data_IF_502941605742
#
_entry.id   IF_502941605742
#
_cell.length_a   1.000
_cell.length_b   1.000
_cell.length_c   1.000
_cell.angle_alpha   90.00
_cell.angle_beta   90.00
_cell.angle_gamma   90.00
#
_symmetry.space_group_name_H-M   'P 1'
#
loop_
_entity.id
_entity.type
_entity.pdbx_description
1 polymer ?
#
# COMPACT_ATOMS: atom_id res chain seq x y z
N UNK A 1 6.03 24.72 -5.98
CA UNK A 1 6.34 23.83 -4.83
C UNK A 1 6.29 22.90 -4.39
N UNK A 2 5.08 21.60 -5.02
CA UNK A 2 4.76 20.50 -4.57
C UNK A 2 6.44 19.52 -5.63
N UNK A 3 6.59 19.96 -6.65
CA UNK A 3 7.98 19.35 -7.71
C UNK A 3 8.83 19.73 -6.38
N UNK A 4 9.20 20.93 -5.95
CA UNK A 4 10.19 21.18 -5.08
C UNK A 4 10.58 20.36 -3.94
N UNK A 5 8.84 19.53 -3.46
CA UNK A 5 9.27 19.31 -1.98
C UNK A 5 9.52 17.80 -2.41
N UNK A 6 8.87 17.48 -3.52
CA UNK A 6 9.04 15.68 -3.50
C UNK A 6 10.33 14.87 -3.52
N UNK A 7 11.39 15.35 -3.68
CA UNK A 7 13.13 14.65 -3.53
C UNK A 7 12.63 14.54 -1.96
N UNK A 8 12.86 15.55 -1.55
CA UNK A 8 12.58 15.86 0.37
C UNK A 8 11.71 14.64 0.73
N UNK A 9 9.88 14.81 0.06
CA UNK A 9 9.20 13.89 0.70
C UNK A 9 9.41 12.04 0.50
N UNK A 10 10.28 12.20 -0.25
CA UNK A 10 10.96 10.70 -0.65
C UNK A 10 11.62 10.30 -0.24
N UNK A 11 12.80 11.41 0.31
CA UNK A 11 13.47 10.69 1.40
C UNK A 11 12.91 10.26 2.58
N UNK A 12 11.97 10.96 3.00
CA UNK A 12 11.36 10.72 4.77
C UNK A 12 10.64 9.69 4.48
N UNK A 13 10.08 8.88 3.41
CA UNK A 13 9.44 7.42 3.28
C UNK A 13 10.45 6.88 3.53
N UNK A 14 11.76 6.82 3.65
CA UNK A 14 12.86 5.93 3.66
C UNK A 14 13.29 5.91 5.04
N UNK A 15 12.78 7.42 6.36
CA UNK A 15 13.47 7.10 7.47
C UNK A 15 12.48 6.30 8.62
N UNK A 16 13.90 6.51 9.68
CA UNK A 16 13.82 5.29 10.34
C UNK A 16 12.20 4.94 11.44
N UNK A 17 11.74 6.39 11.29
CA UNK A 17 10.93 6.56 12.64
C UNK A 17 9.59 6.14 11.70
N UNK A 18 8.38 5.76 12.80
CA UNK A 18 7.18 5.10 11.51
C UNK A 18 6.38 6.14 11.50
N UNK A 19 6.63 7.15 12.03
CA UNK A 19 5.46 8.75 12.47
C UNK A 19 5.72 9.54 11.57
N UNK A 20 6.84 9.88 11.24
CA UNK A 20 7.47 10.16 9.94
C UNK A 20 7.53 9.87 8.63
N UNK A 21 7.22 8.81 8.32
CA UNK A 21 7.32 7.61 7.14
C UNK A 21 5.86 7.62 7.11
N UNK A 22 4.60 7.26 7.75
CA UNK A 22 2.84 7.38 7.78
C UNK A 22 2.90 8.46 6.91
N UNK A 23 3.46 10.03 7.62
CA UNK A 23 2.97 11.30 7.66
C UNK A 23 3.47 11.56 5.81
N UNK A 24 4.79 11.02 5.45
CA UNK A 24 5.49 10.81 4.14
C UNK A 24 5.05 10.73 2.81
N UNK A 25 4.21 9.45 3.12
CA UNK A 25 3.59 8.58 2.56
C UNK A 25 1.62 9.12 2.09
N UNK A 26 1.28 10.16 3.25
CA UNK A 26 0.08 10.65 3.17
C UNK A 26 0.43 11.87 2.41
N UNK A 27 1.55 12.32 2.59
CA UNK A 27 2.11 13.51 1.78
C UNK A 27 2.37 13.34 -0.22
N UNK A 28 2.73 12.09 0.20
CA UNK A 28 3.59 11.83 -1.31
C UNK A 28 1.90 11.50 -1.81
N UNK A 29 0.54 11.06 -1.24
CA UNK A 29 -0.60 10.68 -1.90
C UNK A 29 -1.23 12.51 -2.51
N UNK A 30 -1.40 13.63 -1.61
CA UNK A 30 -0.73 14.89 -2.07
C UNK A 30 -0.41 15.72 -3.07
N UNK A 31 1.15 15.18 -3.27
CA UNK A 31 2.22 15.45 -4.18
C UNK A 31 1.14 14.73 -5.46
N UNK A 32 0.80 13.22 -5.56
CA UNK A 32 0.97 12.32 -7.04
C UNK A 32 -0.80 12.79 -7.69
N UNK A 33 -1.42 13.41 -6.40
CA UNK A 33 -2.85 13.91 -6.63
C UNK A 33 -2.75 15.47 -7.09
N UNK A 34 -2.27 16.37 -7.18
CA UNK A 34 -1.77 17.71 -7.45
C UNK A 34 -0.21 17.84 -8.95
N UNK A 35 0.40 16.70 -8.65
CA UNK A 35 0.95 16.65 -9.90
C UNK A 35 1.23 15.14 -10.41
N UNK A 36 0.71 14.67 -11.12
CA UNK A 36 0.58 13.57 -11.62
C UNK A 36 1.89 12.58 -12.08
N UNK A 37 2.48 13.87 -13.03
CA UNK A 37 3.87 13.24 -13.46
C UNK A 37 4.79 12.66 -12.66
N UNK A 38 4.72 13.08 -11.48
CA UNK A 38 5.78 12.55 -10.43
C UNK A 38 5.57 11.19 -9.85
N UNK A 39 4.22 10.51 -10.05
CA UNK A 39 3.83 9.16 -9.67
C UNK A 39 4.97 8.10 -10.17
N UNK A 40 5.65 8.36 -10.77
CA UNK A 40 6.81 7.11 -10.96
C UNK A 40 7.52 7.24 -10.01
N UNK A 41 8.21 8.40 -9.86
CA UNK A 41 9.23 8.77 -8.86
C UNK A 41 9.03 8.39 -6.95
N UNK A 42 7.66 8.10 -7.29
CA UNK A 42 6.98 7.03 -5.53
C UNK A 42 6.59 5.32 -5.87
N UNK A 43 6.56 4.80 -7.34
CA UNK A 43 6.65 3.83 -7.11
C UNK A 43 7.23 2.89 -6.05
N UNK A 44 8.95 2.58 -6.14
CA UNK A 44 9.48 2.01 -5.75
C UNK A 44 9.58 2.10 -4.63
N UNK A 45 9.61 3.37 -3.75
CA UNK A 45 9.25 3.96 -2.04
C UNK A 45 7.53 3.35 -1.81
N UNK A 46 7.19 3.08 -2.37
CA UNK A 46 5.45 3.17 -1.93
C UNK A 46 5.34 1.39 -1.72
N UNK A 47 6.17 0.36 -3.30
CA UNK A 47 6.24 -0.91 -2.97
C UNK A 47 7.03 -1.05 -1.74
N UNK A 48 8.21 -0.75 -0.97
CA UNK A 48 8.76 -0.68 0.05
C UNK A 48 8.16 -0.68 1.23
N UNK A 49 7.20 -0.16 1.21
CA UNK A 49 6.02 0.46 2.51
C UNK A 49 5.31 -0.76 2.34
N UNK A 50 5.37 -1.54 1.89
CA UNK A 50 3.87 -2.86 1.77
C UNK A 50 4.77 -4.09 2.51
N UNK A 51 5.99 -3.96 2.74
CA UNK A 51 6.87 -4.75 3.63
C UNK A 51 6.99 -4.45 5.15
N UNK A 52 6.00 -3.54 5.15
CA UNK A 52 6.29 -2.76 7.42
C UNK A 52 5.65 -3.60 8.16
N UNK A 53 6.36 -4.19 8.69
CA UNK A 53 5.62 -4.53 10.14
C UNK A 53 4.74 -3.53 10.87
N UNK A 54 4.36 -2.25 10.91
CA UNK A 54 4.15 -0.84 11.61
C UNK A 54 2.71 -1.03 10.82
N UNK A 55 1.64 -1.11 11.46
CA UNK A 55 0.43 -1.19 10.49
C UNK A 55 -0.25 0.15 10.17
N UNK A 56 0.44 1.28 10.86
CA UNK A 56 0.00 2.67 10.71
C UNK A 56 0.73 3.02 9.50
N UNK A 57 2.34 2.25 9.14
CA UNK A 57 2.83 2.58 7.38
C UNK A 57 2.56 2.07 6.57
N UNK A 58 1.72 0.84 6.67
CA UNK A 58 2.04 -0.18 6.24
C UNK A 58 0.58 0.49 5.59
N UNK A 59 -0.75 0.57 6.08
CA UNK A 59 -2.14 1.13 5.80
C UNK A 59 -1.46 2.54 4.93
N UNK A 60 -0.67 3.26 5.21
CA UNK A 60 -0.26 4.41 4.65
C UNK A 60 -0.08 3.82 3.21
N UNK A 61 1.03 3.20 3.69
CA UNK A 61 1.85 2.40 2.03
C UNK A 61 0.72 1.95 0.96
N UNK A 62 -0.30 1.10 0.98
CA UNK A 62 -1.07 0.28 0.78
C UNK A 62 -2.16 1.39 0.34
N UNK A 63 -2.56 2.53 0.94
CA UNK A 63 -3.26 3.62 0.27
C UNK A 63 -2.25 4.66 -0.88
N UNK A 64 -1.22 4.52 -0.80
CA UNK A 64 -0.44 5.13 -1.56
C UNK A 64 0.07 4.57 -2.81
N UNK A 65 0.26 3.20 -2.60
CA UNK A 65 -0.20 2.22 -3.47
C UNK A 65 -1.73 2.28 -4.65
N UNK A 66 -2.58 2.29 -3.51
CA UNK A 66 -4.08 2.42 -4.46
C UNK A 66 -3.96 4.03 -5.70
N UNK A 67 -3.51 4.82 -4.61
CA UNK A 67 -3.50 6.16 -5.36
C UNK A 67 -2.52 6.38 -7.06
N UNK A 68 -1.52 5.68 -6.16
CA UNK A 68 -0.33 5.21 -7.80
C UNK A 68 -0.61 4.53 -8.91
N UNK A 69 -1.78 3.46 -8.43
CA UNK A 69 -2.47 2.68 -9.37
C UNK A 69 -3.53 3.48 -10.35
N UNK A 70 -4.26 4.57 -9.60
CA UNK A 70 -4.89 5.01 -10.56
C UNK A 70 -4.59 5.99 -11.22
N UNK A 71 -3.15 6.88 -11.38
CA UNK A 71 -2.60 8.09 -12.01
C UNK A 71 -1.62 7.42 -12.66
N UNK A 72 -1.39 6.31 -12.73
CA UNK A 72 -0.39 5.97 -13.69
C UNK A 72 -0.29 4.33 -13.98
N UNK A 73 -0.69 4.03 -15.27
CA UNK A 73 -0.58 2.63 -15.58
C UNK A 73 0.40 1.82 -15.46
N UNK A 74 1.77 2.19 -15.34
CA UNK A 74 2.97 1.81 -15.30
C UNK A 74 3.25 0.99 -14.36
N UNK A 75 2.35 2.03 -12.74
CA UNK A 75 2.53 1.66 -11.67
C UNK A 75 1.70 0.59 -11.12
N UNK A 76 0.50 0.54 -12.09
CA UNK A 76 -0.29 -0.48 -12.03
C UNK A 76 0.20 -1.87 -12.86
N UNK A 77 0.86 -1.91 -13.10
CA UNK A 77 1.59 -3.13 -13.84
C UNK A 77 2.44 -3.75 -13.24
N UNK A 78 3.15 -2.47 -12.85
CA UNK A 78 4.43 -2.77 -11.96
C UNK A 78 3.75 -3.55 -10.64
N UNK A 79 3.33 -2.79 -10.01
CA UNK A 79 2.34 -3.57 -8.41
C UNK A 79 1.98 -4.64 -8.72
N UNK A 80 1.08 -5.57 -9.74
CA UNK A 80 0.76 -6.55 -10.26
C UNK A 80 1.73 -7.56 -10.40
N UNK A 81 2.95 -7.35 -10.92
CA UNK A 81 3.67 -8.22 -11.49
C UNK A 81 4.71 -8.74 -9.99
N UNK A 82 4.89 -7.17 -9.28
CA UNK A 82 5.72 -7.01 -8.19
C UNK A 82 5.25 -7.26 -6.65
N UNK A 83 3.86 -7.25 -6.52
CA UNK A 83 3.64 -6.63 -4.78
C UNK A 83 2.46 -7.78 -4.77
N UNK A 84 1.56 -8.28 -6.10
CA UNK A 84 0.22 -9.22 -5.52
C UNK A 84 0.41 -10.35 -4.43
N UNK A 85 1.58 -11.01 -4.63
CA UNK A 85 1.02 -12.18 -3.83
C UNK A 85 2.20 -11.41 -2.85
N UNK A 86 2.86 -10.54 -2.32
CA UNK A 86 2.91 -10.16 -1.04
C UNK A 86 1.94 -9.54 -0.53
N UNK A 87 1.08 -8.78 -1.05
CA UNK A 87 0.00 -7.90 -0.88
C UNK A 87 -1.07 -9.00 0.12
N UNK A 88 -1.22 -10.56 -0.78
CA UNK A 88 -1.64 -11.87 -0.46
C UNK A 88 -1.21 -12.47 1.11
N UNK A 89 -0.50 -12.25 1.22
CA UNK A 89 0.62 -12.80 2.32
C UNK A 89 0.13 -11.75 3.38
N UNK A 90 0.45 -10.91 3.33
CA UNK A 90 -0.08 -10.02 4.10
C UNK A 90 -1.36 -9.86 4.43
N UNK A 91 -2.05 -9.71 3.70
CA UNK A 91 -3.57 -10.16 4.35
C UNK A 91 -3.99 -11.66 4.75
N UNK A 92 -3.47 -12.91 4.74
CA UNK A 92 -3.55 -13.57 5.58
C UNK A 92 -2.79 -13.61 6.67
N UNK A 93 -1.47 -13.23 6.69
CA UNK A 93 -1.00 -12.29 8.24
C UNK A 93 -1.40 -11.89 9.41
N UNK A 94 -2.26 -10.65 8.61
CA UNK A 94 -3.00 -9.77 9.39
C UNK A 94 -4.39 -10.47 9.89
N UNK A 95 -5.73 -11.60 9.13
CA UNK A 95 -6.32 -12.56 9.05
C UNK A 95 -5.93 -13.48 10.68
N UNK A 96 -4.91 -14.25 10.04
CA UNK A 96 -4.37 -15.26 10.75
C UNK A 96 -3.95 -14.64 12.29
N UNK A 97 -3.34 -13.56 12.24
CA UNK A 97 -2.28 -12.96 13.38
C UNK A 97 -3.22 -13.06 14.64
N UNK A 98 -2.40 -13.74 15.12
CA UNK A 98 -2.44 -13.89 17.22
C UNK A 98 -3.00 -12.35 17.80
N UNK A 99 -3.97 -12.16 18.83
CA UNK A 99 -4.56 -11.44 19.42
C UNK A 99 -3.25 -10.46 20.01
N UNK A 100 -3.46 -9.14 18.98
CA UNK A 100 -2.83 -7.67 19.31
C UNK A 100 -3.26 -6.68 19.67
N UNK A 101 -3.06 -6.63 20.88
CA UNK A 101 -3.79 -5.52 21.72
C UNK A 101 -3.77 -4.11 21.40
N UNK A 102 -2.74 -3.72 20.39
CA UNK A 102 -2.76 -2.32 19.87
C UNK A 102 -3.32 -2.19 19.09
N UNK A 103 -3.85 -3.37 17.99
CA UNK A 103 -4.58 -3.24 16.50
C UNK A 103 -5.79 -4.38 16.87
N UNK A 104 -6.28 -4.40 18.17
CA UNK A 104 -7.43 -5.61 18.17
C UNK A 104 -8.93 -4.69 18.18
N UNK A 105 -9.67 -4.93 17.29
CA UNK A 105 -11.23 -4.18 17.65
C UNK A 105 -12.09 -5.15 17.60
N UNK A 106 -12.39 -5.11 19.04
CA UNK A 106 -13.52 -6.49 18.93
C UNK A 106 -13.45 -7.53 18.91
N UNK A 107 -11.99 -8.05 18.83
CA UNK A 107 -11.41 -9.63 18.36
C UNK A 107 -10.80 -9.42 17.62
N UNK A 108 -11.17 -8.68 16.25
CA UNK A 108 -10.51 -8.38 15.05
C UNK A 108 -9.19 -7.57 15.17
N UNK A 109 -7.96 -8.63 14.54
CA UNK A 109 -6.95 -7.25 14.35
C UNK A 109 -6.90 -6.54 13.31
N UNK A 110 -6.72 -5.33 13.62
CA UNK A 110 -6.56 -4.33 12.13
C UNK A 110 -7.63 -4.46 11.22
N UNK A 111 -8.89 -3.99 11.66
CA UNK A 111 -10.05 -4.12 10.67
C UNK A 111 -9.61 -2.95 9.26
N UNK A 112 -9.06 -2.09 9.63
CA UNK A 112 -8.74 -1.05 8.99
C UNK A 112 -8.03 -1.27 7.58
N UNK A 113 -6.42 -2.28 8.57
CA UNK A 113 -5.67 -2.54 6.98
C UNK A 113 -6.92 -3.85 6.51
N UNK A 114 -7.23 -4.53 6.88
CA UNK A 114 -8.01 -5.69 5.84
C UNK A 114 -8.99 -4.70 4.78
N UNK A 115 -9.30 -3.38 5.26
CA UNK A 115 -9.84 -2.75 4.24
C UNK A 115 -9.26 -2.12 3.29
N UNK A 116 -8.01 -1.79 3.69
CA UNK A 116 -7.42 -1.21 2.71
C UNK A 116 -6.85 -2.03 2.06
N UNK A 117 -6.00 -3.33 2.13
CA UNK A 117 -5.56 -4.25 1.59
C UNK A 117 -6.52 -4.71 0.55
N UNK A 118 -7.58 -4.88 1.10
CA UNK A 118 -9.09 -5.62 -0.20
C UNK A 118 -9.05 -4.12 -0.95
N UNK A 119 -9.11 -3.43 -0.96
CA UNK A 119 -9.51 -1.94 -2.07
C UNK A 119 -7.99 -2.37 -3.14
N UNK A 120 -7.24 -2.43 -2.25
CA UNK A 120 -5.71 -2.33 -3.39
C UNK A 120 -5.76 -3.89 -4.29
N UNK A 121 -6.50 -5.06 -3.62
CA UNK A 121 -6.32 -6.09 -4.25
C UNK A 121 -6.89 -6.06 -5.45
N UNK A 122 -8.59 -5.16 -5.21
CA UNK A 122 -9.57 -5.16 -5.94
C UNK A 122 -9.29 -4.43 -7.04
N UNK A 123 -8.29 -3.27 -7.17
CA UNK A 123 -7.62 -2.67 -8.52
C UNK A 123 -6.92 -3.52 -9.28
N UNK A 124 -5.93 -4.05 -8.39
CA UNK A 124 -5.15 -4.84 -9.06
C UNK A 124 -5.43 -6.16 -10.27
N UNK A 125 -6.66 -6.96 -9.31
CA UNK A 125 -7.14 -7.86 -9.87
C UNK A 125 -8.37 -7.58 -11.54
N UNK A 126 -8.97 -6.09 -11.10
CA UNK A 126 -9.54 -5.77 -11.97
C UNK A 126 -8.84 -5.63 -13.52
N UNK A 127 -9.60 -6.98 -14.52
CA UNK A 127 -9.69 -6.56 -15.76
C UNK A 127 -8.25 -7.28 -16.13
N UNK A 128 -7.50 -8.48 -14.59
CA UNK A 128 -6.54 -8.84 -15.06
C UNK A 128 -6.73 -10.24 -14.08
N UNK A 129 -6.34 -11.32 -15.62
CA UNK A 129 -7.03 -12.98 -14.83
C UNK A 129 -6.08 -13.40 -13.97
N UNK A 130 -4.93 -13.20 -14.42
CA UNK A 130 -3.52 -14.07 -13.98
C UNK A 130 -3.37 -13.21 -12.37
N UNK A 131 -3.36 -11.84 -12.34
CA UNK A 131 -3.45 -11.34 -11.03
C UNK A 131 -4.41 -11.80 -9.86
N UNK A 132 -6.19 -11.95 -10.85
CA UNK A 132 -7.15 -12.51 -10.23
C UNK A 132 -7.20 -13.82 -9.90
N UNK A 133 -6.80 -14.79 -10.19
CA UNK A 133 -6.37 -16.01 -9.81
C UNK A 133 -5.10 -16.41 -8.75
N UNK A 134 -4.24 -15.48 -8.37
CA UNK A 134 -3.39 -15.25 -7.46
C UNK A 134 -4.02 -14.48 -5.81
N UNK A 135 -5.33 -14.02 -5.80
CA UNK A 135 -6.00 -14.06 -5.53
C UNK A 135 -6.71 -14.99 -4.72
N UNK A 136 -7.69 -15.67 -5.69
CA UNK A 136 -8.47 -16.44 -5.45
C UNK A 136 -8.65 -17.43 -4.10
N UNK A 137 -7.35 -18.27 -3.60
CA UNK A 137 -7.28 -18.52 -2.81
C UNK A 137 -7.74 -18.13 -1.78
N UNK A 138 -7.60 -16.68 -1.05
CA UNK A 138 -7.52 -16.22 0.32
C UNK A 138 -8.89 -15.38 0.20
N UNK A 139 -9.38 -14.98 -1.43
CA UNK A 139 -10.40 -13.87 -0.89
C UNK A 139 -11.51 -15.39 -1.43
N UNK A 140 -11.55 -15.99 -1.43
CA UNK A 140 -12.65 -17.50 -1.54
C UNK A 140 -13.10 -18.53 -0.05
N UNK A 141 -11.91 -17.75 0.79
CA UNK A 141 -12.01 -18.79 2.26
C UNK A 141 -13.51 -18.60 3.13
#
# INVERSE_FOLDING_TARGET
MARDLAPEVERLLQFRDPNIRKKAALCSIRIIKKVPDLAENFINCAASLLKEKHHGVLITGVQLCADLCKVSSEALEYFRKKCTEGLVRTLRDVVNSPYSPEYDISGITDPYLHIRLLKLLRILGQGDADASDRMTDILAQ
#
